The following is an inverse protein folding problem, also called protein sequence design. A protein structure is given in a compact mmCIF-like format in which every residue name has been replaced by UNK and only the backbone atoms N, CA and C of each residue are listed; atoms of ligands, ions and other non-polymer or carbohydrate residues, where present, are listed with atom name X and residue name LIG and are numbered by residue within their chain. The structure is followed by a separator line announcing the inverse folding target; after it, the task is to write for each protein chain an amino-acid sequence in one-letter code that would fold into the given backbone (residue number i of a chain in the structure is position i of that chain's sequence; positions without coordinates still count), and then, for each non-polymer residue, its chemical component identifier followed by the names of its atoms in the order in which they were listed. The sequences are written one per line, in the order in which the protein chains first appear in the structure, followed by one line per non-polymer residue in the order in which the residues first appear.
data_IF_152188002188
#
_entry.id   IF_152188002188
#
_cell.length_a   1.000
_cell.length_b   1.000
_cell.length_c   1.000
_cell.angle_alpha   90.00
_cell.angle_beta   90.00
_cell.angle_gamma   90.00
#
_symmetry.space_group_name_H-M   'P 1'
#
loop_
_entity.id
_entity.type
_entity.pdbx_description
1 polymer ?
#
# COMPACT_ATOMS: atom_id res chain seq x y z
N UNK A 1 17.85 5.89 9.28
CA UNK A 1 17.58 5.29 7.73
C UNK A 1 17.61 6.67 6.96
N UNK A 2 18.07 6.65 5.96
CA UNK A 2 18.05 7.82 5.14
C UNK A 2 16.62 7.80 4.11
N UNK A 3 16.61 8.60 3.34
CA UNK A 3 15.55 8.75 2.32
C UNK A 3 16.19 7.19 0.71
N UNK A 4 17.42 7.36 0.98
CA UNK A 4 18.21 6.52 -0.17
C UNK A 4 18.02 5.50 -0.60
N UNK A 5 18.25 5.15 1.19
CA UNK A 5 17.82 3.98 1.74
C UNK A 5 16.41 2.91 1.42
N UNK A 6 15.55 3.49 1.56
CA UNK A 6 14.02 3.37 1.53
C UNK A 6 13.88 2.67 -0.06
N UNK A 7 14.55 4.20 -1.00
CA UNK A 7 14.63 3.79 -2.91
C UNK A 7 15.15 2.64 -2.80
N UNK A 8 16.45 2.57 -2.75
CA UNK A 8 17.15 1.28 -2.59
C UNK A 8 16.55 -0.02 -2.36
N UNK A 9 15.87 0.10 -1.22
CA UNK A 9 14.89 -0.94 -0.73
C UNK A 9 14.08 -1.33 -1.99
N UNK A 10 12.99 -0.52 -2.26
CA UNK A 10 11.97 -0.48 -2.66
C UNK A 10 12.65 -1.46 -4.38
N UNK A 11 13.56 -0.55 -5.06
CA UNK A 11 14.45 -0.75 -6.34
C UNK A 11 15.14 -2.38 -6.25
N UNK A 12 15.47 -2.44 -5.47
CA UNK A 12 16.40 -3.96 -5.20
C UNK A 12 15.33 -5.11 -4.55
N UNK A 13 14.09 -5.11 -4.62
CA UNK A 13 13.04 -5.70 -4.10
C UNK A 13 12.56 -7.24 -4.84
N UNK A 14 13.46 -7.22 -6.37
CA UNK A 14 13.03 -8.55 -7.18
C UNK A 14 14.42 -9.18 -6.78
N UNK A 15 15.53 -9.12 -5.91
CA UNK A 15 16.81 -9.94 -5.73
C UNK A 15 16.02 -10.60 -4.39
N UNK A 16 15.14 -10.37 -3.95
CA UNK A 16 14.78 -11.04 -2.25
C UNK A 16 13.95 -11.90 -2.31
N UNK A 17 13.66 -13.06 -2.36
CA UNK A 17 12.79 -14.30 -2.07
C UNK A 17 12.42 -14.51 -0.96
N UNK A 18 11.98 -13.94 -0.17
CA UNK A 18 11.31 -14.20 1.79
C UNK A 18 11.09 -12.82 1.60
N UNK A 19 11.00 -11.64 0.88
CA UNK A 19 10.32 -10.33 1.16
C UNK A 19 8.46 -10.19 0.03
N UNK A 20 7.73 -9.83 1.26
CA UNK A 20 6.67 -9.07 0.25
C UNK A 20 6.57 -7.87 0.01
N UNK A 21 6.63 -7.16 -1.34
CA UNK A 21 5.89 -5.54 -1.74
C UNK A 21 5.18 -5.70 -1.43
N UNK A 22 3.99 -4.94 -0.71
CA UNK A 22 2.89 -4.39 -1.31
C UNK A 22 2.61 -2.84 -1.39
N UNK A 23 2.17 -2.43 -2.83
CA UNK A 23 2.40 -1.24 -3.32
C UNK A 23 1.06 -0.28 -2.80
N UNK A 24 0.67 0.29 -1.72
CA UNK A 24 -0.66 1.03 -0.90
C UNK A 24 -0.92 1.79 -1.86
N UNK A 25 -0.36 2.45 -2.41
CA UNK A 25 -0.29 4.04 -3.19
C UNK A 25 -0.99 3.20 -4.50
N UNK A 26 -0.62 2.30 -5.21
CA UNK A 26 -1.17 1.56 -6.55
C UNK A 26 -2.99 1.34 -6.19
N UNK A 27 -2.92 0.88 -4.89
CA UNK A 27 -4.26 0.61 -4.71
C UNK A 27 -5.28 1.47 -3.59
N UNK A 28 -4.77 2.40 -3.08
CA UNK A 28 -5.35 3.90 -3.05
C UNK A 28 -4.56 5.22 -3.21
N UNK A 29 -4.84 5.68 -4.12
CA UNK A 29 -4.29 7.17 -4.63
C UNK A 29 -4.04 7.69 -3.98
N UNK A 30 -3.44 7.61 -2.96
CA UNK A 30 -3.80 8.78 -1.58
C UNK A 30 -3.21 10.13 -1.91
N UNK A 31 -2.21 10.50 -2.80
CA UNK A 31 -1.25 11.81 -3.22
C UNK A 31 -2.06 12.28 -4.93
N UNK A 32 -2.90 11.61 -5.43
CA UNK A 32 -3.38 12.15 -6.58
C UNK A 32 -4.99 12.07 -6.40
N UNK A 33 -5.87 11.57 -5.39
CA UNK A 33 -7.02 11.63 -5.41
C UNK A 33 -8.17 13.10 -5.34
N UNK A 34 -8.60 13.27 -6.61
CA UNK A 34 -9.29 14.10 -7.29
C UNK A 34 -10.40 14.05 -6.85
N UNK A 35 -11.27 13.54 -6.35
CA UNK A 35 -12.79 13.03 -6.23
C UNK A 35 -13.23 13.19 -4.67
N UNK A 36 -14.02 13.86 -4.18
CA UNK A 36 -14.37 14.00 -2.90
C UNK A 36 -14.69 12.62 -2.61
N UNK A 37 -15.78 11.89 -3.02
CA UNK A 37 -15.57 10.41 -2.70
C UNK A 37 -14.68 9.49 -2.48
N UNK A 38 -13.71 9.63 -2.72
CA UNK A 38 -12.51 8.94 -2.72
C UNK A 38 -11.35 9.38 -1.51
N UNK A 39 -11.77 10.66 -1.28
CA UNK A 39 -11.47 11.42 0.08
C UNK A 39 -12.06 11.04 1.52
N UNK A 40 -13.52 10.43 1.05
CA UNK A 40 -14.25 10.10 2.35
C UNK A 40 -13.20 9.12 3.56
N UNK A 41 -12.79 8.28 2.82
CA UNK A 41 -11.93 7.48 3.88
C UNK A 41 -10.65 8.06 4.23
N UNK A 42 -10.35 9.60 3.86
CA UNK A 42 -9.21 10.22 4.56
C UNK A 42 -10.09 10.87 5.65
N UNK A 43 -9.36 11.60 7.07
CA UNK A 43 -9.71 12.24 7.35
C UNK A 43 -9.44 13.70 7.03
N UNK A 44 -9.51 14.99 7.27
CA UNK A 44 -9.62 16.33 6.84
C UNK A 44 -7.99 17.17 7.19
N UNK A 45 -7.08 15.69 7.81
CA UNK A 45 -5.90 16.52 8.28
C UNK A 45 -4.78 16.10 6.74
N UNK A 46 -5.53 15.42 5.97
CA UNK A 46 -5.08 14.83 5.03
C UNK A 46 -3.83 14.05 5.21
N UNK A 47 -3.56 13.11 6.03
CA UNK A 47 -2.67 12.59 6.49
C UNK A 47 -3.07 11.13 7.08
N UNK A 48 -3.86 10.61 8.04
CA UNK A 48 -4.96 9.48 8.46
C UNK A 48 -5.73 9.03 8.05
N UNK A 49 -6.04 7.63 7.48
CA UNK A 49 -7.17 7.13 6.84
C UNK A 49 -8.53 7.39 8.56
N UNK A 50 -9.55 7.43 8.06
CA UNK A 50 -10.53 6.90 9.04
C UNK A 50 -10.66 5.22 9.11
N UNK A 51 -11.35 5.11 9.99
CA UNK A 51 -11.39 3.36 10.12
C UNK A 51 -12.19 2.61 8.47
N UNK A 52 -13.27 2.62 8.12
CA UNK A 52 -12.89 2.25 7.08
C UNK A 52 -11.60 2.29 5.86
N UNK A 53 -11.06 3.78 6.01
CA UNK A 53 -9.88 3.36 4.82
C UNK A 53 -8.70 2.72 5.54
N UNK A 54 -8.44 2.37 6.87
CA UNK A 54 -7.81 1.36 7.45
C UNK A 54 -8.52 -0.22 6.91
N UNK A 55 -9.40 -0.20 7.21
CA UNK A 55 -10.42 -1.79 6.91
C UNK A 55 -9.76 -2.08 5.03
N UNK A 56 -9.70 -1.02 4.25
CA UNK A 56 -9.89 -1.28 3.05
C UNK A 56 -8.35 -1.56 2.70
N UNK A 57 -7.29 -0.59 3.95
CA UNK A 57 -5.73 -1.05 3.49
C UNK A 57 -5.41 -2.59 3.91
N UNK A 58 -6.05 -3.07 5.28
CA UNK A 58 -5.76 -4.15 5.58
C UNK A 58 -6.39 -5.18 4.66
N UNK A 59 -7.99 -5.30 4.14
CA UNK A 59 -8.37 -5.92 2.82
C UNK A 59 -7.57 -5.67 1.22
N UNK A 60 -6.96 -4.89 0.98
CA UNK A 60 -5.95 -4.93 0.05
C UNK A 60 -4.54 -5.50 0.02
N UNK A 61 -3.59 -5.79 1.72
CA UNK A 61 -2.83 -6.15 2.09
C UNK A 61 -2.57 -7.87 2.03
N UNK A 62 -3.99 -8.38 2.54
CA UNK A 62 -4.68 -9.92 3.11
C UNK A 62 -4.90 -10.32 1.42
N UNK A 63 -5.29 -9.68 0.45
CA UNK A 63 -5.66 -9.84 -0.84
C UNK A 63 -4.39 -10.12 -1.67
N UNK A 64 -2.94 -9.18 -1.71
CA UNK A 64 -2.07 -9.30 -1.90
C UNK A 64 -1.13 -10.11 -1.70
N UNK A 65 -1.41 -10.41 0.01
CA UNK A 65 -0.29 -11.56 0.42
C UNK A 65 -1.17 -13.30 -0.60
N UNK A 66 -2.50 -12.94 -0.08
CA UNK A 66 -3.08 -14.45 -0.74
C UNK A 66 -2.96 -14.84 -2.18
N UNK A 67 -3.10 -13.79 -3.03
CA UNK A 67 -2.93 -13.83 -5.01
C UNK A 67 -1.32 -14.83 -4.77
N UNK A 68 0.01 -13.91 -4.07
CA UNK A 68 1.30 -14.31 -3.91
C UNK A 68 1.60 -16.17 -3.61
N UNK A 69 0.84 -16.05 -2.51
CA UNK A 69 1.32 -17.44 -1.82
C UNK A 69 0.25 -18.93 -2.90
N UNK A 70 -0.88 -18.12 -3.40
CA UNK A 70 -1.62 -19.05 -4.39
C UNK A 70 -0.74 -19.10 -5.64
N UNK A 71 -0.08 -17.97 -6.32
CA UNK A 71 0.91 -18.26 -7.17
C UNK A 71 2.03 -19.17 -7.03
N UNK A 72 2.17 -19.62 -6.00
CA UNK A 72 3.67 -20.41 -5.48
C UNK A 72 3.21 -22.18 -6.00
N UNK A 73 1.99 -22.30 -5.79
CA UNK A 73 1.12 -23.70 -5.73
C UNK A 73 1.27 -24.53 -7.31
#
# INVERSE_FOLDING_TARGET
MTIIEKENYVKNYHDRNRTCLIDIDKHINYHSMNDIKQRDIIWDDFVYLKPDGYDLMAKIIFQEIFNKLDQQS
#
